data_IF_917009617755
#
_entry.id   IF_917009617755
#
_cell.length_a   1.000
_cell.length_b   1.000
_cell.length_c   1.000
_cell.angle_alpha   90.00
_cell.angle_beta   90.00
_cell.angle_gamma   90.00
#
_symmetry.space_group_name_H-M   'P 1'
#
loop_
_entity.id
_entity.type
_entity.pdbx_description
1 polymer ?
#
# COMPACT_ATOMS: atom_id res chain seq x y z
N UNK A 1 1.01 0.78 5.57
CA UNK A 1 0.25 0.83 5.86
C UNK A 1 -0.22 2.70 5.73
N UNK A 2 0.97 3.39 5.56
CA UNK A 2 1.57 4.49 5.71
C UNK A 2 0.99 5.57 4.52
N UNK A 3 1.21 4.69 3.38
CA UNK A 3 0.88 5.48 2.04
C UNK A 3 2.77 6.14 1.68
N UNK A 4 3.85 5.67 2.33
CA UNK A 4 4.47 6.62 2.20
C UNK A 4 5.94 5.87 0.66
N UNK A 5 6.83 6.58 0.32
CA UNK A 5 7.64 6.07 -0.76
C UNK A 5 8.87 5.87 -0.02
N UNK A 6 10.16 5.39 -0.95
CA UNK A 6 11.23 5.63 -1.03
C UNK A 6 11.80 6.40 -1.91
N UNK A 7 12.72 7.13 -2.30
CA UNK A 7 13.33 8.42 -2.66
C UNK A 7 14.71 7.27 -3.36
N UNK A 8 15.29 7.78 -4.45
CA UNK A 8 16.59 7.39 -4.91
C UNK A 8 17.44 7.66 -3.29
N UNK A 9 17.63 8.96 -2.97
CA UNK A 9 19.12 9.18 -1.86
C UNK A 9 19.09 7.98 -1.13
N UNK A 10 17.34 7.65 -0.31
CA UNK A 10 17.32 6.39 0.65
C UNK A 10 16.92 5.44 0.36
N UNK A 11 17.15 4.71 -1.12
CA UNK A 11 17.54 3.37 -1.65
C UNK A 11 19.22 3.48 -1.62
N UNK A 12 19.92 4.42 -2.12
CA UNK A 12 21.37 4.39 -1.97
C UNK A 12 21.68 4.20 -1.26
N UNK A 13 21.43 4.96 -0.19
CA UNK A 13 22.23 4.90 1.57
C UNK A 13 21.75 3.42 1.81
N UNK A 14 20.83 2.72 1.78
CA UNK A 14 20.17 1.54 2.38
C UNK A 14 21.18 0.02 1.95
N UNK A 15 21.36 0.52 0.49
CA UNK A 15 22.29 0.23 -0.88
C UNK A 15 23.23 -0.53 -0.49
N UNK A 16 24.04 0.80 0.02
CA UNK A 16 25.71 1.17 0.27
C UNK A 16 25.44 0.12 1.96
N UNK A 17 24.74 0.69 2.80
CA UNK A 17 24.80 0.13 4.20
C UNK A 17 24.57 -1.18 4.33
N UNK A 18 24.13 -2.08 3.51
CA UNK A 18 23.20 -3.20 3.34
C UNK A 18 24.67 -3.93 2.95
N UNK A 19 25.41 -3.80 1.22
CA UNK A 19 26.62 -4.04 1.15
C UNK A 19 27.91 -4.16 2.14
N UNK A 20 27.97 -2.64 2.40
CA UNK A 20 29.18 -2.89 3.42
C UNK A 20 29.11 -3.76 4.50
N UNK A 21 27.58 -4.20 5.03
CA UNK A 21 27.66 -4.78 6.61
C UNK A 21 27.30 -6.80 5.99
N UNK A 22 27.04 -7.02 4.82
CA UNK A 22 26.61 -8.07 4.04
C UNK A 22 25.45 -8.54 4.44
N UNK A 23 24.61 -7.62 4.63
CA UNK A 23 23.03 -7.84 4.46
C UNK A 23 22.07 -8.18 3.20
N UNK A 24 21.69 -9.09 3.25
CA UNK A 24 20.64 -9.36 2.51
C UNK A 24 19.43 -8.67 2.11
N UNK A 25 19.32 -7.73 0.88
CA UNK A 25 18.04 -6.49 0.85
C UNK A 25 16.99 -7.07 0.51
N UNK A 26 15.52 -7.09 0.79
CA UNK A 26 14.11 -7.33 0.21
C UNK A 26 13.58 -6.14 -0.29
N UNK A 27 13.28 -6.00 -0.72
CA UNK A 27 12.61 -5.10 -1.13
C UNK A 27 10.18 -5.23 -1.91
N UNK A 28 9.72 -5.33 -1.07
CA UNK A 28 7.95 -5.45 -0.93
C UNK A 28 7.88 -4.27 -2.21
N UNK A 29 7.68 -4.17 -2.95
CA UNK A 29 7.22 -3.29 -4.04
C UNK A 29 5.67 -3.25 -4.54
N UNK A 30 5.14 -4.26 -3.95
CA UNK A 30 3.65 -4.60 -3.89
C UNK A 30 2.84 -3.48 -4.38
N UNK A 31 3.11 -1.82 -4.04
CA UNK A 31 2.27 -0.93 -3.96
C UNK A 31 3.22 0.07 -5.19
N UNK A 32 3.94 -0.31 -5.74
CA UNK A 32 5.21 0.61 -6.76
C UNK A 32 4.33 1.46 -7.50
N UNK A 33 3.35 0.59 -8.49
CA UNK A 33 2.33 1.60 -9.82
C UNK A 33 1.60 2.26 -9.15
N UNK A 34 1.21 2.52 -7.93
CA UNK A 34 0.35 3.45 -6.96
C UNK A 34 1.25 4.54 -6.58
N UNK A 35 2.52 4.50 -6.55
CA UNK A 35 3.23 6.06 -6.30
C UNK A 35 2.72 7.42 -6.58
N UNK A 36 2.28 8.32 -6.04
CA UNK A 36 1.77 9.78 -6.50
C UNK A 36 2.74 11.05 -6.77
N UNK A 37 3.93 10.08 -6.12
CA UNK A 37 5.45 11.36 -6.46
C UNK A 37 6.27 10.64 -7.42
N UNK A 38 6.57 11.53 -8.31
CA UNK A 38 7.83 11.66 -8.82
C UNK A 38 9.18 11.36 -8.29
N UNK A 39 9.20 11.50 -7.26
CA UNK A 39 10.60 11.36 -6.43
C UNK A 39 10.46 9.80 -6.17
N UNK A 40 9.45 8.98 -6.29
CA UNK A 40 9.84 7.56 -5.93
C UNK A 40 10.22 6.42 -7.17
N UNK A 41 11.24 5.72 -5.77
CA UNK A 41 12.03 5.30 -7.11
C UNK A 41 11.92 3.58 -7.01
N UNK A 42 12.60 2.64 -7.53
CA UNK A 42 12.80 1.33 -7.41
C UNK A 42 14.04 0.78 -6.82
N UNK A 43 14.09 -0.39 -6.08
CA UNK A 43 15.55 -0.99 -5.37
C UNK A 43 16.09 -1.44 -6.36
N UNK A 44 15.78 -2.21 -7.45
CA UNK A 44 16.24 -2.62 -8.56
C UNK A 44 16.71 -1.38 -9.51
N UNK A 45 16.12 -0.29 -9.37
CA UNK A 45 17.05 1.04 -10.10
C UNK A 45 18.16 1.53 -9.61
N UNK A 46 18.34 1.25 -8.37
CA UNK A 46 19.70 1.42 -7.85
C UNK A 46 20.59 -0.02 -7.29
N UNK A 47 20.03 -1.14 -6.86
CA UNK A 47 21.11 -1.86 -6.21
C UNK A 47 21.80 -2.59 -7.35
N UNK A 48 21.50 -2.05 -8.74
CA UNK A 48 22.68 -2.25 -10.16
C UNK A 48 24.29 -1.71 -9.61
N UNK A 49 23.92 -0.81 -9.10
CA UNK A 49 25.58 -0.07 -8.77
C UNK A 49 25.82 -0.39 -7.69
N UNK A 50 25.43 -1.81 -7.05
CA UNK A 50 26.02 -2.26 -6.02
C UNK A 50 26.12 -3.67 -6.35
N UNK A 51 27.29 -4.15 -6.73
CA UNK A 51 28.11 -5.55 -7.91
C UNK A 51 28.02 -6.42 -6.65
N UNK A 52 28.16 -6.64 -5.30
CA UNK A 52 28.47 -7.62 -4.30
C UNK A 52 26.54 -7.00 -3.26
N UNK A 53 26.29 -6.95 -3.54
CA UNK A 53 24.73 -6.64 -2.79
C UNK A 53 24.11 -7.80 -3.50
N UNK A 54 23.26 -8.55 -2.30
CA UNK A 54 22.23 -9.73 -2.43
C UNK A 54 20.92 -9.23 -2.19
N UNK A 55 20.24 -9.04 -3.19
CA UNK A 55 19.39 -7.98 -3.16
C UNK A 55 17.99 -8.97 -3.78
N UNK A 56 16.59 -8.46 -3.45
CA UNK A 56 15.66 -9.11 -4.55
C UNK A 56 14.01 -8.28 -4.18
N UNK A 57 13.49 -7.62 -5.53
CA UNK A 57 12.57 -7.05 -5.20
C UNK A 57 11.23 -7.66 -5.89
N UNK A 58 10.04 -7.62 -4.82
CA UNK A 58 8.59 -8.12 -5.26
C UNK A 58 7.71 -7.33 -6.33
N UNK A 59 6.67 -7.67 -7.01
CA UNK A 59 5.53 -7.02 -7.44
C UNK A 59 4.56 -8.13 -7.65
N UNK A 60 3.59 -7.51 -7.53
CA UNK A 60 2.60 -7.96 -7.31
C UNK A 60 1.36 -7.50 -8.63
N UNK A 61 0.50 -8.29 -9.33
CA UNK A 61 -0.36 -8.17 -10.64
C UNK A 61 -1.75 -7.64 -9.83
N UNK A 62 -1.78 -8.11 -8.04
CA UNK A 62 -2.99 -7.20 -7.31
C UNK A 62 -3.06 -5.97 -7.65
N UNK A 63 -2.11 -5.11 -7.91
CA UNK A 63 -1.80 -3.39 -7.67
C UNK A 63 -1.21 -2.85 -9.07
N UNK A 64 -0.41 -3.62 -9.84
CA UNK A 64 0.68 -3.31 -10.61
C UNK A 64 -0.56 -3.15 -11.66
N UNK A 65 -1.78 -3.92 -12.31
CA UNK A 65 -2.48 -4.11 -13.24
C UNK A 65 -4.16 -3.65 -12.88
N UNK A 66 -4.08 -3.16 -11.67
CA UNK A 66 -5.66 -2.42 -11.54
C UNK A 66 -6.47 -3.25 -10.73
N UNK A 67 -7.04 -4.36 -11.41
CA UNK A 67 -7.68 -5.53 -10.94
C UNK A 67 -7.59 -6.69 -11.00
N UNK A 68 -6.02 -7.14 -10.92
CA UNK A 68 -5.02 -8.46 -10.98
C UNK A 68 -5.34 -9.30 -9.52
N UNK A 69 -6.05 -8.57 -8.54
CA UNK A 69 -6.21 -9.51 -6.94
C UNK A 69 -6.61 -10.78 -7.35
N UNK A 70 -7.60 -11.12 -7.68
CA UNK A 70 -7.73 -12.63 -7.82
C UNK A 70 -7.21 -13.52 -8.87
N UNK A 71 -6.33 -13.44 -9.27
CA UNK A 71 -5.12 -13.86 -10.45
C UNK A 71 -3.69 -14.28 -9.52
N UNK A 72 -3.62 -14.27 -8.30
CA UNK A 72 -2.25 -14.61 -7.43
C UNK A 72 -1.12 -14.98 -8.38
N UNK A 73 -0.87 -13.59 -9.02
CA UNK A 73 0.34 -13.63 -9.62
C UNK A 73 1.45 -12.67 -9.32
N UNK A 74 2.92 -12.70 -9.25
CA UNK A 74 3.73 -11.68 -8.41
C UNK A 74 5.02 -12.23 -9.19
N UNK A 75 5.76 -11.68 -9.38
CA UNK A 75 6.99 -11.69 -9.62
C UNK A 75 8.03 -11.03 -9.24
N UNK A 76 9.13 -11.46 -8.95
CA UNK A 76 10.63 -10.91 -8.07
C UNK A 76 11.80 -10.73 -9.21
N UNK A 77 12.40 -9.68 -8.65
CA UNK A 77 13.78 -9.60 -9.92
C UNK A 77 14.80 -9.16 -8.74
N UNK A 78 16.25 -9.45 -8.72
CA UNK A 78 17.26 -9.31 -7.86
C UNK A 78 18.32 -10.40 -8.67
N UNK A 79 19.36 -10.07 -7.48
CA UNK A 79 21.12 -10.70 -7.48
C UNK A 79 20.79 -12.14 -7.68
N UNK A 80 21.61 -12.48 -9.06
CA UNK A 80 21.84 -14.00 -9.29
C UNK A 80 21.49 -14.60 -7.97
N UNK A 81 22.19 -14.92 -6.74
CA UNK A 81 22.37 -15.78 -5.46
C UNK A 81 21.19 -15.48 -5.13
N UNK A 82 20.62 -14.30 -5.09
CA UNK A 82 19.03 -14.17 -4.21
C UNK A 82 18.05 -15.30 -4.68
N UNK A 83 18.49 -14.81 -6.16
CA UNK A 83 17.08 -15.32 -7.15
C UNK A 83 17.44 -16.64 -7.42
N UNK A 84 18.71 -17.25 -6.93
CA UNK A 84 19.13 -18.76 -7.07
C UNK A 84 18.22 -19.41 -6.10
N UNK A 85 18.90 -18.98 -4.67
CA UNK A 85 18.12 -19.53 -3.69
C UNK A 85 16.52 -19.43 -3.56
N UNK A 86 15.59 -18.42 -3.82
CA UNK A 86 14.30 -17.91 -4.21
C UNK A 86 13.92 -19.58 -5.31
N UNK A 87 14.36 -19.70 -6.39
CA UNK A 87 13.97 -21.11 -7.17
C UNK A 87 14.57 -22.15 -6.51
N UNK A 88 15.37 -22.45 -5.47
CA UNK A 88 15.34 -23.65 -4.94
C UNK A 88 14.31 -23.67 -3.78
N UNK A 89 14.01 -23.00 -3.17
CA UNK A 89 13.33 -23.17 -2.14
C UNK A 89 11.73 -23.31 -2.85
N UNK A 90 11.52 -22.48 -3.36
CA UNK A 90 10.18 -22.63 -4.58
C UNK A 90 9.45 -23.80 -5.68
N UNK A 91 10.91 -24.14 -5.54
CA UNK A 91 10.68 -25.49 -6.37
C UNK A 91 10.66 -26.71 -5.94
N UNK A 92 10.62 -26.61 -4.25
CA UNK A 92 10.13 -27.69 -3.06
C UNK A 92 9.03 -27.59 -2.91
N UNK A 93 8.49 -25.69 -2.73
CA UNK A 93 7.47 -25.62 -2.38
C UNK A 93 5.59 -25.25 -3.00
N UNK A 94 6.28 -25.09 -3.94
CA UNK A 94 5.45 -24.85 -5.15
C UNK A 94 5.16 -25.45 -6.68
N UNK A 95 4.19 -26.17 -7.20
CA UNK A 95 4.01 -27.21 -8.19
C UNK A 95 3.82 -25.26 -9.50
N UNK A 96 4.29 -24.36 -9.29
CA UNK A 96 4.58 -23.64 -10.26
C UNK A 96 2.97 -21.98 -10.21
N UNK A 97 2.94 -21.49 -11.20
CA UNK A 97 1.75 -20.61 -11.33
C UNK A 97 1.21 -20.60 -12.32
N UNK A 98 -0.26 -20.39 -12.35
CA UNK A 98 -0.97 -20.32 -13.44
C UNK A 98 -0.98 -19.78 -14.32
N UNK A 99 -0.76 -20.43 -15.48
CA UNK A 99 0.19 -19.52 -16.41
C UNK A 99 -1.28 -19.22 -17.44
N UNK A 100 -2.16 -18.89 -17.39
CA UNK A 100 -3.16 -18.51 -18.31
C UNK A 100 -3.50 -17.08 -17.70
N UNK A 101 -3.04 -16.55 -16.23
CA UNK A 101 -3.41 -15.61 -15.03
C UNK A 101 -1.84 -14.75 -15.73
N UNK A 102 -0.91 -15.38 -15.82
CA UNK A 102 0.43 -14.79 -15.92
C UNK A 102 0.34 -14.24 -17.72
N UNK A 103 0.04 -14.85 -18.39
CA UNK A 103 -0.44 -14.29 -19.65
C UNK A 103 -1.52 -12.75 -19.65
N UNK A 104 -2.77 -13.16 -19.36
CA UNK A 104 -3.37 -11.89 -18.94
C UNK A 104 -2.98 -10.59 -18.19
N UNK A 105 -1.75 -11.46 -17.56
CA UNK A 105 -0.61 -10.29 -16.62
C UNK A 105 -0.10 -9.21 -17.90
N UNK A 106 0.55 -9.83 -18.74
CA UNK A 106 1.70 -9.71 -19.98
C UNK A 106 0.93 -8.90 -20.59
N UNK A 107 -0.29 -9.31 -20.97
CA UNK A 107 -0.93 -8.54 -21.56
C UNK A 107 -1.32 -7.12 -21.37
N UNK A 108 -1.84 -7.06 -20.42
CA UNK A 108 -2.57 -6.20 -19.09
C UNK A 108 -1.21 -4.89 -19.33
N UNK A 109 -0.12 -5.29 -18.95
CA UNK A 109 1.28 -4.49 -19.05
C UNK A 109 2.03 -4.18 -20.41
N UNK A 110 1.39 -4.17 -21.39
CA UNK A 110 2.06 -4.70 -22.58
C UNK A 110 1.14 -3.71 -23.54
N UNK A 111 -0.32 -3.79 -23.14
CA UNK A 111 -0.69 -3.08 -23.93
C UNK A 111 -2.24 -2.11 -23.28
N UNK A 112 -2.53 -2.15 -21.89
CA UNK A 112 -3.72 -1.35 -21.15
C UNK A 112 -2.96 -0.59 -20.15
N UNK A 113 -1.81 0.23 -20.83
CA UNK A 113 -0.97 1.38 -19.80
C UNK A 113 -2.01 2.50 -19.85
N UNK A 114 -3.02 2.79 -20.66
CA UNK A 114 -3.81 3.70 -19.67
C UNK A 114 -4.86 3.38 -19.26
N UNK A 115 -5.06 1.61 -18.84
CA UNK A 115 -5.94 1.35 -17.52
C UNK A 115 -5.71 1.62 -16.46
N UNK A 116 -4.08 1.19 -16.62
CA UNK A 116 -3.09 1.42 -15.52
C UNK A 116 -3.00 2.68 -14.82
N UNK A 117 -2.49 4.09 -15.99
CA UNK A 117 -2.62 4.97 -15.58
C UNK A 117 -3.90 5.86 -15.26
N UNK A 118 -5.20 5.28 -15.38
CA UNK A 118 -6.21 5.49 -15.11
C UNK A 118 -6.79 5.02 -13.68
N UNK A 119 -6.62 4.12 -13.37
CA UNK A 119 -7.08 3.14 -11.95
C UNK A 119 -5.96 4.20 -10.45
N UNK A 120 -4.83 4.57 -11.46
CA UNK A 120 -4.00 5.52 -10.38
C UNK A 120 -4.50 6.36 -9.84
N UNK A 121 -5.28 7.33 -11.30
CA UNK A 121 -5.56 8.66 -11.37
C UNK A 121 -6.61 8.21 -10.29
N UNK A 122 -7.58 7.38 -10.59
CA UNK A 122 -8.94 7.08 -9.46
C UNK A 122 -8.79 6.81 -7.78
N UNK A 123 -7.49 6.10 -7.78
CA UNK A 123 -7.81 6.03 -6.28
C UNK A 123 -6.45 7.27 -5.45
N UNK A 124 -5.56 7.74 -6.56
CA UNK A 124 -5.71 9.36 -6.04
C UNK A 124 -6.21 10.74 -5.53
N UNK A 125 -7.55 10.53 -6.62
CA UNK A 125 -8.99 10.96 -6.03
C UNK A 125 -9.57 10.62 -5.33
N UNK A 126 -9.79 9.36 -5.09
CA UNK A 126 -10.18 8.35 -4.02
C UNK A 126 -9.43 9.12 -2.28
N UNK A 127 -8.25 8.90 -2.67
CA UNK A 127 -7.55 9.09 -1.23
C UNK A 127 -7.88 10.84 -0.73
N UNK A 128 -7.77 11.71 -1.72
CA UNK A 128 -7.87 12.97 -1.80
C UNK A 128 -9.85 13.31 -0.99
N UNK A 129 -10.52 12.17 -1.77
CA UNK A 129 -12.24 12.40 -0.85
C UNK A 129 -12.42 12.24 0.16
N UNK A 130 -11.36 10.92 0.87
CA UNK A 130 -11.57 10.39 2.44
C UNK A 130 -11.07 11.29 3.07
N UNK A 131 -9.71 11.66 2.88
CA UNK A 131 -9.15 12.90 3.79
C UNK A 131 -9.52 14.03 3.75
N UNK A 132 -10.06 14.61 2.43
CA UNK A 132 -10.89 15.83 3.13
C UNK A 132 -12.17 15.98 4.02
N UNK A 133 -12.78 14.80 3.97
CA UNK A 133 -14.51 14.37 4.73
C UNK A 133 -13.62 13.83 6.12
N UNK A 134 -12.61 13.17 6.23
CA UNK A 134 -12.60 12.75 7.66
C UNK A 134 -11.79 13.65 8.19
N UNK A 135 -11.01 14.66 7.58
CA UNK A 135 -10.22 16.24 8.25
C UNK A 135 -11.17 17.06 8.60
N UNK A 136 -12.27 17.56 7.68
CA UNK A 136 -13.66 18.01 7.95
C UNK A 136 -14.20 17.54 9.03
N UNK A 137 -14.03 16.45 9.56
CA UNK A 137 -14.67 15.89 10.77
C UNK A 137 -14.34 15.63 11.95
N UNK A 138 -13.11 16.46 12.04
CA UNK A 138 -12.46 16.50 12.98
C UNK A 138 -11.26 15.43 13.14
N UNK A 139 -11.26 14.46 11.89
CA UNK A 139 -10.28 13.48 12.23
C UNK A 139 -8.93 14.20 12.19
N UNK A 140 -7.70 13.28 12.18
CA UNK A 140 -6.15 13.78 12.51
C UNK A 140 -5.97 12.95 11.79
N UNK A 141 -5.57 13.48 10.59
CA UNK A 141 -4.44 12.38 9.62
C UNK A 141 -2.71 12.53 10.30
N UNK A 142 -2.14 10.91 10.31
CA UNK A 142 -1.26 10.99 10.96
C UNK A 142 0.08 10.97 9.76
N UNK A 143 -0.27 11.19 8.55
CA UNK A 143 0.66 11.53 7.87
C UNK A 143 0.26 11.30 6.68
N UNK A 144 0.36 12.07 5.30
CA UNK A 144 -0.02 12.25 4.17
C UNK A 144 0.56 10.86 3.09
N UNK A 145 -0.67 10.52 2.58
CA UNK A 145 -0.71 9.14 1.99
C UNK A 145 0.15 9.90 0.46
N UNK A 146 1.57 9.24 0.02
CA UNK A 146 2.27 9.61 -0.90
C UNK A 146 2.32 8.36 -2.20
N UNK A 147 1.04 7.52 -1.68
CA UNK A 147 1.29 5.79 -2.99
C UNK A 147 0.33 5.37 -1.82
N UNK A 148 -0.26 3.73 -2.64
CA UNK A 148 -1.33 3.37 -1.90
C UNK A 148 -2.46 3.67 -2.06
N UNK A 149 -3.31 3.24 -1.36
CA UNK A 149 -4.66 3.45 -1.63
C UNK A 149 -5.16 3.45 0.01
N UNK A 150 -4.51 3.48 1.01
CA UNK A 150 -4.81 4.28 2.52
C UNK A 150 -4.50 4.96 3.03
N UNK A 151 -5.10 5.47 4.05
CA UNK A 151 -4.86 6.27 4.35
C UNK A 151 -5.12 6.25 6.01
N UNK A 152 -3.68 6.72 7.14
CA UNK A 152 -3.61 6.29 8.22
C UNK A 152 -3.86 7.70 9.17
N UNK A 153 -4.75 7.45 10.64
CA UNK A 153 -5.29 8.52 11.15
C UNK A 153 -4.64 7.88 12.68
N UNK A 154 -4.97 9.04 13.18
CA UNK A 154 -4.40 9.14 14.77
C UNK A 154 -6.24 8.54 15.91
N UNK A 155 -5.71 7.68 16.86
CA UNK A 155 -6.78 7.14 17.63
C UNK A 155 -7.49 8.54 18.12
N UNK A 156 -8.52 8.94 18.38
CA UNK A 156 -9.07 10.31 19.29
C UNK A 156 -9.15 9.63 20.41
N UNK A 157 -9.47 10.18 21.16
CA UNK A 157 -9.43 10.31 22.66
C UNK A 157 -10.81 10.19 23.00
N UNK A 158 -11.82 10.80 22.36
CA UNK A 158 -13.27 10.60 22.47
C UNK A 158 -14.07 10.33 21.37
N UNK A 159 -15.35 10.00 20.99
CA UNK A 159 -16.51 9.31 19.97
C UNK A 159 -17.57 8.99 20.89
N UNK A 160 -18.61 9.13 19.94
CA UNK A 160 -19.60 9.06 20.40
C UNK A 160 -20.06 9.91 21.60
N UNK A 161 -19.26 10.69 22.38
CA UNK A 161 -19.48 11.04 23.54
C UNK A 161 -18.59 10.46 24.84
N UNK A 162 -18.06 9.20 24.14
CA UNK A 162 -17.58 8.56 25.33
C UNK A 162 -15.95 8.63 25.20
N UNK A 163 -14.75 8.37 26.39
CA UNK A 163 -13.83 8.24 26.15
C UNK A 163 -12.91 6.78 25.63
N UNK A 164 -12.07 6.97 24.40
CA UNK A 164 -11.84 5.94 23.91
C UNK A 164 -10.16 5.84 24.52
N UNK A 165 -9.97 4.34 24.84
CA UNK A 165 -8.63 3.54 25.79
C UNK A 165 -8.00 3.13 24.25
N UNK A 166 -8.37 3.13 23.13
CA UNK A 166 -7.45 2.22 22.28
C UNK A 166 -8.17 2.35 20.69
N UNK A 167 -7.21 2.34 19.56
CA UNK A 167 -7.74 1.98 18.17
C UNK A 167 -8.70 0.84 17.52
N UNK A 168 -8.28 -0.13 18.71
CA UNK A 168 -9.34 -1.24 18.64
C UNK A 168 -10.73 -0.64 19.38
N UNK A 169 -11.02 -0.18 19.93
CA UNK A 169 -12.14 0.07 20.53
C UNK A 169 -13.14 1.14 19.73
N UNK A 170 -11.74 2.36 19.26
CA UNK A 170 -12.77 3.38 17.92
C UNK A 170 -13.37 2.83 16.95
N UNK A 171 -12.19 1.43 16.22
CA UNK A 171 -13.06 0.76 15.68
C UNK A 171 -14.47 0.20 15.42
N UNK A 172 -14.46 -0.81 16.61
CA UNK A 172 -15.61 -1.40 16.69
C UNK A 172 -16.85 -0.38 17.12
N UNK A 173 -16.24 0.67 17.84
CA UNK A 173 -17.90 1.90 17.99
C UNK A 173 -17.96 1.89 16.45
N UNK A 174 -16.86 2.71 15.85
CA UNK A 174 -17.06 2.76 14.06
C UNK A 174 -18.05 1.62 13.75
N UNK A 175 -17.74 0.76 13.46
CA UNK A 175 -18.54 -0.34 13.05
C UNK A 175 -19.83 -0.93 13.78
N UNK A 176 -20.10 -0.42 14.86
CA UNK A 176 -21.68 -0.37 15.33
C UNK A 176 -22.54 0.42 15.48
N UNK A 177 -22.00 1.61 15.29
CA UNK A 177 -22.88 3.25 14.90
C UNK A 177 -23.21 3.57 14.04
N UNK A 178 -21.68 2.87 13.17
CA UNK A 178 -22.12 3.78 11.43
C UNK A 178 -21.72 2.56 10.37
N UNK A 179 -21.39 1.52 10.49
CA UNK A 179 -20.81 0.69 9.81
C UNK A 179 -19.73 0.77 9.24
N UNK A 180 -18.82 1.55 8.98
CA UNK A 180 -17.60 2.19 8.69
C UNK A 180 -16.32 0.86 9.45
N UNK A 181 -15.71 0.35 8.44
CA UNK A 181 -15.12 -0.28 8.92
C UNK A 181 -13.52 -0.20 8.52
N UNK A 182 -12.96 0.07 9.83
CA UNK A 182 -11.11 0.48 9.39
C UNK A 182 -10.33 -0.88 10.00
N UNK A 183 -9.14 -0.71 9.84
CA UNK A 183 -8.65 -1.50 10.55
C UNK A 183 -7.38 -0.49 11.91
N UNK A 184 -7.64 -1.24 12.81
CA UNK A 184 -6.59 -0.76 13.76
C UNK A 184 -5.09 -1.30 13.84
N UNK A 185 -4.04 -0.31 13.97
CA UNK A 185 -2.70 -0.31 14.22
C UNK A 185 -2.27 0.16 15.32
N UNK A 186 -1.50 -0.53 16.37
CA UNK A 186 -0.90 0.37 17.82
C UNK A 186 -2.45 1.81 17.90
N UNK A 187 -1.68 2.99 17.59
CA UNK A 187 -2.40 3.50 18.06
C UNK A 187 -2.77 4.31 17.12
N UNK A 188 -3.28 3.82 16.00
CA UNK A 188 -3.76 4.17 14.22
C UNK A 188 -5.25 3.39 14.12
N UNK A 189 -5.08 4.10 12.69
CA UNK A 189 -6.64 3.82 11.91
C UNK A 189 -6.16 3.78 10.49
N UNK A 190 -6.11 2.65 10.33
CA UNK A 190 -6.34 2.19 8.71
C UNK A 190 -7.66 2.36 7.86
N UNK A 191 -7.61 3.13 6.91
CA UNK A 191 -9.15 3.13 6.16
C UNK A 191 -8.27 3.19 4.40
N UNK A 192 -9.52 2.02 3.84
CA UNK A 192 -9.63 1.87 2.58
C UNK A 192 -9.91 2.46 1.42
N UNK A 193 -9.68 3.09 0.29
CA UNK A 193 -10.04 3.52 -0.78
C UNK A 193 -10.97 2.72 -1.67
N UNK A 194 -10.92 0.90 -1.36
CA UNK A 194 -10.99 0.01 -2.60
C UNK A 194 -12.41 0.17 -2.84
N UNK A 195 -13.87 0.86 -2.26
CA UNK A 195 -14.80 1.17 -2.31
C UNK A 195 -14.97 1.93 -3.32
N UNK A 196 -15.91 2.75 -3.80
CA UNK A 196 -16.26 3.88 -4.75
C UNK A 196 -16.74 5.23 -3.52
N UNK A 197 -15.31 5.61 -2.93
CA UNK A 197 -15.44 6.80 -1.73
C UNK A 197 -16.59 7.73 -2.39
N UNK A 198 -16.42 8.15 -3.36
CA UNK A 198 -16.68 9.38 -4.24
C UNK A 198 -18.13 9.41 -4.46
N UNK A 199 -18.55 8.23 -4.56
CA UNK A 199 -20.31 7.99 -4.73
C UNK A 199 -20.67 7.84 -3.46
N UNK A 200 -19.85 7.54 -2.41
CA UNK A 200 -20.28 6.97 -1.01
C UNK A 200 -20.29 8.49 -0.11
N UNK A 201 -19.73 9.69 -0.66
CA UNK A 201 -19.32 10.90 0.26
C UNK A 201 -20.54 11.25 1.09
N UNK A 202 -21.57 11.32 0.75
CA UNK A 202 -22.92 11.76 2.00
C UNK A 202 -22.92 10.71 2.95
N UNK A 203 -22.83 9.64 2.95
CA UNK A 203 -22.73 8.30 3.90
C UNK A 203 -21.45 8.33 4.96
N UNK A 204 -20.64 8.43 4.26
CA UNK A 204 -18.96 8.27 5.03
C UNK A 204 -19.04 9.62 5.50
N UNK A 205 -19.16 11.03 5.29
CA UNK A 205 -19.35 11.91 5.73
C UNK A 205 -20.03 12.44 7.05
N UNK A 206 -21.23 11.62 6.96
CA UNK A 206 -22.42 11.40 8.11
C UNK A 206 -22.01 10.50 9.02
N UNK A 207 -21.15 9.31 8.84
CA UNK A 207 -20.68 8.61 9.61
C UNK A 207 -19.77 9.06 10.55
N UNK A 208 -18.55 9.84 10.33
CA UNK A 208 -17.79 10.32 10.81
C UNK A 208 -18.35 12.15 11.28
N UNK A 209 -19.07 12.49 10.82
CA UNK A 209 -19.65 13.65 11.49
C UNK A 209 -20.20 12.90 13.25
N UNK A 210 -21.21 12.19 12.86
CA UNK A 210 -21.83 11.57 14.07
C UNK A 210 -20.43 10.96 15.35
N UNK A 211 -19.79 10.29 15.00
CA UNK A 211 -18.17 9.96 15.49
C UNK A 211 -18.04 10.94 16.47
N UNK A 212 -18.44 12.42 16.22
CA UNK A 212 -18.00 13.76 17.14
C UNK A 212 -16.43 13.12 17.69
N UNK A 213 -15.22 13.18 17.27
CA UNK A 213 -14.11 13.06 17.55
C UNK A 213 -13.45 13.96 18.14
N UNK A 214 -12.86 13.66 19.56
CA UNK A 214 -11.87 14.83 20.14
C UNK A 214 -10.64 14.07 20.61
N UNK A 215 -9.74 14.87 20.38
CA UNK A 215 -8.45 14.90 20.71
C UNK A 215 -7.78 15.29 21.73
#
# INVERSE_FOLDING_TARGET
PSGQIADTEWFHTLCQYCDENNIRLFNDAAYISLSYSDDCSTLSEIATDFPNLSWCEGFTAAKLIGNGTGWHIGAMVGSSDFIGDLKEVKGKSDAGFVAPMAAGVLVALEEDQEGIAAYKIMYKQRLSTLSGIMENCGMRLAIEPRAGFYTLWETPKRAFGEMISSSEEFNFLMIENTGVVGVHFSNYLRYAVCADVDAMRDDVEIAFKNAQVSY
#
